data_IF_815878641095
#
_entry.id   IF_815878641095
#
_cell.length_a   1.000
_cell.length_b   1.000
_cell.length_c   1.000
_cell.angle_alpha   90.00
_cell.angle_beta   90.00
_cell.angle_gamma   90.00
#
_symmetry.space_group_name_H-M   'P 1'
#
loop_
_entity.id
_entity.type
_entity.pdbx_description
1 polymer ?
#
# COMPACT_ATOMS: atom_id res chain seq x y z
N UNK A 1 -7.07 -22.75 -31.78
CA UNK A 1 -5.91 -22.02 -30.83
C UNK A 1 -5.60 -20.92 -31.48
N UNK A 2 -5.49 -19.77 -30.02
CA UNK A 2 -5.43 -17.98 -30.21
C UNK A 2 -3.41 -18.04 -30.40
N UNK A 3 -2.59 -17.87 -30.99
CA UNK A 3 -1.47 -17.55 -31.35
C UNK A 3 -1.64 -15.81 -30.33
N UNK A 4 -0.72 -16.27 -29.01
CA UNK A 4 -0.62 -14.81 -28.37
C UNK A 4 1.14 -14.57 -28.96
N UNK A 5 1.05 -13.83 -29.57
CA UNK A 5 2.87 -13.20 -30.06
C UNK A 5 2.87 -11.71 -30.16
N UNK A 6 1.81 -10.72 -29.03
CA UNK A 6 2.01 -9.45 -28.99
C UNK A 6 3.61 -9.34 -28.74
N UNK A 7 4.17 -8.23 -29.44
CA UNK A 7 5.63 -8.03 -29.20
C UNK A 7 5.51 -6.61 -28.93
N UNK A 8 5.86 -6.16 -27.89
CA UNK A 8 5.50 -5.08 -27.15
C UNK A 8 6.58 -4.33 -27.24
N UNK A 9 6.55 -3.33 -28.46
CA UNK A 9 7.65 -2.57 -28.74
C UNK A 9 7.82 -1.72 -27.40
N UNK A 10 9.04 -1.29 -26.97
CA UNK A 10 9.21 0.10 -25.89
C UNK A 10 9.43 0.84 -27.34
N UNK A 11 9.07 2.00 -27.01
CA UNK A 11 9.26 3.56 -27.19
C UNK A 11 10.75 3.57 -26.45
N UNK A 12 11.87 3.49 -27.53
CA UNK A 12 13.00 2.77 -27.67
C UNK A 12 13.75 4.09 -26.69
N UNK A 13 13.30 5.37 -27.14
CA UNK A 13 13.90 6.60 -26.55
C UNK A 13 13.66 7.24 -25.44
N UNK A 14 12.40 7.50 -25.03
CA UNK A 14 11.74 7.92 -23.82
C UNK A 14 11.85 7.23 -22.22
N UNK A 15 11.68 6.29 -22.59
CA UNK A 15 11.75 4.72 -21.65
C UNK A 15 13.32 4.42 -21.46
N UNK A 16 14.05 4.58 -22.44
CA UNK A 16 15.78 4.31 -21.71
C UNK A 16 16.30 5.37 -21.40
N UNK A 17 15.70 6.77 -21.59
CA UNK A 17 16.01 7.75 -20.29
C UNK A 17 15.34 7.78 -18.61
N UNK A 18 14.08 7.73 -18.89
CA UNK A 18 13.60 7.60 -17.92
C UNK A 18 13.88 5.89 -16.80
N UNK A 19 14.34 5.06 -17.51
CA UNK A 19 14.52 3.84 -16.80
C UNK A 19 16.24 4.29 -16.58
N UNK A 20 17.29 4.85 -16.89
CA UNK A 20 18.26 5.48 -16.69
C UNK A 20 18.09 6.54 -15.64
N UNK A 21 17.02 7.61 -15.68
CA UNK A 21 16.53 8.22 -14.05
C UNK A 21 16.12 7.46 -13.17
N UNK A 22 15.44 6.31 -13.48
CA UNK A 22 15.08 5.53 -12.43
C UNK A 22 16.10 3.95 -11.51
N UNK A 23 17.06 4.40 -12.45
CA UNK A 23 18.36 3.67 -11.76
C UNK A 23 19.21 4.86 -11.59
N UNK A 24 19.12 5.98 -11.70
CA UNK A 24 19.75 7.26 -11.09
C UNK A 24 21.30 7.51 -11.74
N UNK A 25 21.02 6.91 -13.69
CA UNK A 25 21.92 6.86 -14.30
C UNK A 25 21.95 7.69 -15.15
N UNK A 26 21.30 8.77 -15.36
CA UNK A 26 21.37 9.65 -16.09
C UNK A 26 21.37 11.58 -15.17
N UNK A 27 22.66 11.75 -15.21
CA UNK A 27 22.36 13.43 -14.81
C UNK A 27 23.48 13.12 -13.77
N UNK A 28 24.65 13.93 -13.55
CA UNK A 28 25.39 14.15 -12.25
C UNK A 28 24.78 14.81 -11.43
N UNK A 29 24.21 14.23 -10.55
CA UNK A 29 23.77 14.61 -9.24
C UNK A 29 22.88 13.57 -8.44
N UNK A 30 23.03 13.26 -6.85
CA UNK A 30 22.35 12.70 -6.33
C UNK A 30 20.47 13.07 -6.38
N UNK A 31 19.65 12.09 -7.33
CA UNK A 31 18.18 12.40 -7.84
C UNK A 31 17.09 11.94 -7.09
N UNK A 32 16.58 12.70 -5.84
CA UNK A 32 15.65 12.13 -4.76
C UNK A 32 14.50 12.64 -5.55
N UNK A 33 13.65 11.15 -6.02
CA UNK A 33 12.08 11.29 -6.17
C UNK A 33 11.07 10.90 -5.16
N UNK A 34 10.18 11.92 -5.18
CA UNK A 34 9.53 12.36 -4.46
C UNK A 34 8.21 11.81 -4.71
N UNK A 35 7.07 11.24 -3.84
CA UNK A 35 5.91 11.03 -4.26
C UNK A 35 4.68 11.84 -3.59
N UNK A 36 3.49 12.27 -4.12
CA UNK A 36 2.55 12.87 -4.17
C UNK A 36 1.27 12.33 -3.58
N UNK A 37 1.21 12.52 -2.32
CA UNK A 37 0.14 11.99 -1.75
C UNK A 37 -1.28 12.43 -1.94
N UNK A 38 -2.44 12.17 -2.19
CA UNK A 38 -3.44 12.93 -2.33
C UNK A 38 -4.63 12.50 -1.12
N UNK A 39 -4.75 13.73 -0.16
CA UNK A 39 -5.89 13.17 0.27
C UNK A 39 -7.08 13.23 -0.30
N UNK A 40 -8.24 12.25 0.07
CA UNK A 40 -9.56 12.50 -0.50
C UNK A 40 -10.11 12.63 0.64
N UNK A 41 -10.67 13.91 0.48
CA UNK A 41 -11.51 14.01 1.95
C UNK A 41 -12.90 13.84 2.07
N UNK A 42 -13.46 12.91 2.66
CA UNK A 42 -15.05 12.44 2.63
C UNK A 42 -15.46 13.65 3.26
N UNK A 43 -16.71 14.37 2.54
CA UNK A 43 -17.36 15.46 2.75
C UNK A 43 -18.47 14.48 3.44
N UNK A 44 -18.96 15.03 4.71
CA UNK A 44 -20.28 14.89 5.12
C UNK A 44 -20.97 15.98 5.11
N UNK A 45 -22.09 15.92 4.68
CA UNK A 45 -23.66 16.98 4.10
C UNK A 45 -24.03 16.91 5.62
N UNK A 46 -23.85 18.28 6.67
CA UNK A 46 -24.96 18.24 7.28
C UNK A 46 -25.31 19.26 6.89
N UNK A 47 -26.91 18.71 6.36
CA UNK A 47 -27.61 20.07 6.65
C UNK A 47 -28.81 20.30 7.78
N UNK A 48 -28.33 21.11 8.34
CA UNK A 48 -28.93 21.44 9.19
C UNK A 48 -31.01 21.64 9.28
N UNK A 49 -31.81 21.61 10.51
CA UNK A 49 -33.16 21.76 9.99
C UNK A 49 -33.40 23.25 9.96
N UNK A 50 -34.75 23.36 9.75
CA UNK A 50 -35.77 24.58 10.36
C UNK A 50 -36.85 24.52 8.88
N UNK A 51 -38.03 24.90 8.98
CA UNK A 51 -38.86 25.41 10.49
C UNK A 51 -40.80 25.71 9.54
N UNK A 52 -41.22 25.41 10.97
CA UNK A 52 -42.92 25.49 10.69
C UNK A 52 -43.75 25.47 9.43
N UNK A 53 -45.51 24.49 9.77
CA UNK A 53 -46.27 25.27 10.19
C UNK A 53 -47.67 24.39 9.64
N UNK A 54 -48.64 24.23 10.61
CA UNK A 54 -49.68 23.74 10.49
C UNK A 54 -51.00 23.11 12.33
N UNK A 55 -51.57 23.71 12.32
CA UNK A 55 -52.81 24.09 13.33
C UNK A 55 -53.57 22.96 13.32
N UNK A 56 -54.55 22.41 14.25
CA UNK A 56 -55.86 21.93 14.31
C UNK A 56 -56.47 21.06 14.99
N UNK A 57 -56.79 21.02 16.25
CA UNK A 57 -58.31 20.57 16.95
C UNK A 57 -58.24 19.49 18.24
N UNK A 58 -58.58 19.54 18.91
CA UNK A 58 -58.94 19.13 20.24
C UNK A 58 -59.59 18.00 20.05
N UNK A 59 -60.50 17.04 21.14
CA UNK A 59 -59.61 16.37 22.45
C UNK A 59 -60.73 15.06 22.53
N UNK A 60 -59.95 14.88 23.64
CA UNK A 60 -60.96 13.24 24.88
C UNK A 60 -60.51 12.14 24.46
N UNK A 61 -60.00 11.22 25.60
CA UNK A 61 -60.79 11.19 26.89
C UNK A 61 -60.13 10.31 27.69
N UNK A 62 -60.03 10.11 28.96
CA UNK A 62 -59.39 9.62 29.70
C UNK A 62 -58.88 8.38 30.21
N UNK A 63 -57.94 7.69 31.12
CA UNK A 63 -58.28 6.81 32.12
C UNK A 63 -57.04 6.47 32.70
N UNK A 64 -57.51 7.08 34.08
CA UNK A 64 -56.42 6.54 35.24
C UNK A 64 -56.70 5.31 35.56
N UNK A 65 -55.42 4.75 35.93
CA UNK A 65 -55.93 3.04 36.61
C UNK A 65 -54.69 2.91 37.58
N UNK A 66 -54.24 3.33 38.70
CA UNK A 66 -53.70 2.57 39.64
C UNK A 66 -53.17 1.22 39.61
N UNK A 67 -52.25 0.45 39.63
CA UNK A 67 -52.36 -0.62 40.32
C UNK A 67 -50.73 -1.75 40.81
N UNK A 68 -50.06 -1.61 41.39
CA UNK A 68 -49.27 -2.62 42.15
C UNK A 68 -47.78 -3.27 41.33
N UNK A 69 -46.82 -2.62 41.88
CA UNK A 69 -45.45 -3.26 42.48
C UNK A 69 -45.41 -3.98 42.67
N UNK A 70 -44.98 -4.95 41.51
CA UNK A 70 -44.24 -6.57 42.03
C UNK A 70 -42.80 -6.58 41.93
N UNK A 71 -42.02 -6.52 43.32
CA UNK A 71 -40.71 -6.46 43.32
C UNK A 71 -40.38 -8.11 42.98
N UNK A 72 -40.05 -8.21 41.77
CA UNK A 72 -38.95 -9.76 41.41
C UNK A 72 -37.61 -9.19 41.10
N UNK A 73 -36.62 -9.47 42.13
CA UNK A 73 -35.31 -9.38 41.89
C UNK A 73 -34.96 -10.20 40.66
N UNK A 74 -34.08 -9.79 39.41
CA UNK A 74 -32.93 -10.32 38.87
C UNK A 74 -32.07 -10.87 39.31
N UNK A 75 -32.00 -11.46 39.51
CA UNK A 75 -30.24 -12.69 39.75
C UNK A 75 -29.92 -12.36 38.09
N UNK A 76 -29.43 -11.78 38.22
CA UNK A 76 -28.41 -12.13 36.77
C UNK A 76 -27.15 -12.73 37.09
N UNK A 77 -26.99 -13.81 36.99
CA UNK A 77 -25.63 -14.59 36.92
C UNK A 77 -24.80 -13.83 36.11
N UNK A 78 -23.92 -12.66 36.92
CA UNK A 78 -22.64 -12.14 35.92
C UNK A 78 -21.77 -13.41 35.56
N UNK A 79 -21.90 -13.97 34.29
CA UNK A 79 -21.00 -14.51 33.67
C UNK A 79 -20.00 -14.11 33.21
N UNK A 80 -19.14 -13.48 34.07
CA UNK A 80 -17.74 -12.45 33.26
C UNK A 80 -17.17 -13.28 32.54
N UNK A 81 -17.62 -13.12 31.22
CA UNK A 81 -16.97 -13.51 29.94
C UNK A 81 -15.28 -12.37 30.03
N UNK A 82 -14.49 -13.09 30.34
CA UNK A 82 -13.62 -12.14 30.33
C UNK A 82 -12.78 -12.07 28.68
N UNK A 83 -13.38 -10.74 28.08
CA UNK A 83 -12.85 -10.25 26.60
C UNK A 83 -11.24 -10.17 27.26
N UNK A 84 -10.39 -11.19 27.19
CA UNK A 84 -9.13 -10.78 27.44
C UNK A 84 -8.80 -10.19 26.21
N UNK A 85 -9.12 -8.59 26.00
CA UNK A 85 -8.20 -7.80 25.09
C UNK A 85 -7.10 -8.51 25.02
N UNK A 86 -6.14 -9.07 23.75
CA UNK A 86 -5.16 -9.10 23.34
C UNK A 86 -5.07 -8.08 22.32
N UNK A 87 -4.61 -6.85 22.77
CA UNK A 87 -4.25 -5.63 22.08
C UNK A 87 -3.43 -6.35 20.74
N UNK A 88 -4.21 -6.31 19.20
CA UNK A 88 -3.83 -6.28 18.39
C UNK A 88 -2.18 -5.57 18.05
N UNK A 89 -1.52 -6.14 18.20
CA UNK A 89 0.05 -5.61 18.14
C UNK A 89 0.07 -5.28 16.65
N UNK A 90 -0.05 -4.12 16.54
CA UNK A 90 0.18 -3.84 14.90
C UNK A 90 1.38 -4.36 14.33
N UNK A 91 1.57 -5.05 13.64
CA UNK A 91 3.47 -5.20 12.71
C UNK A 91 4.17 -4.25 12.69
N UNK A 92 5.55 -3.77 13.36
CA UNK A 92 6.48 -2.64 13.13
C UNK A 92 7.43 -3.43 12.10
N UNK A 93 7.21 -2.76 10.89
CA UNK A 93 8.41 -2.52 9.82
C UNK A 93 9.43 -1.36 9.90
N UNK A 94 9.15 -0.32 10.88
CA UNK A 94 10.02 0.34 10.83
C UNK A 94 11.23 0.04 11.45
N UNK A 95 12.95 0.87 10.78
CA UNK A 95 13.75 0.49 10.80
C UNK A 95 14.71 0.57 9.45
N UNK A 96 16.05 0.50 9.49
CA UNK A 96 16.71 0.64 8.77
C UNK A 96 17.05 -1.39 8.39
N UNK A 97 16.97 -1.65 6.86
CA UNK A 97 17.47 -2.87 6.05
C UNK A 97 18.47 -2.94 5.27
N UNK A 98 18.81 -4.19 5.11
CA UNK A 98 20.46 -4.50 4.44
C UNK A 98 19.75 -5.73 4.00
N UNK A 99 19.74 -5.66 2.30
CA UNK A 99 19.60 -6.95 1.57
C UNK A 99 20.36 -8.04 1.72
N UNK A 100 20.05 -9.18 2.04
CA UNK A 100 20.91 -10.34 2.21
C UNK A 100 20.53 -11.39 1.09
N UNK A 101 19.73 -11.53 0.34
CA UNK A 101 19.82 -12.12 -1.00
C UNK A 101 18.38 -11.05 -2.20
N UNK A 102 18.64 -11.57 -3.57
CA UNK A 102 17.90 -11.22 -4.55
C UNK A 102 17.80 -12.76 -5.03
N UNK A 103 16.50 -12.92 -5.47
CA UNK A 103 16.06 -14.24 -6.45
C UNK A 103 15.32 -13.46 -7.62
N UNK A 104 15.78 -13.76 -9.29
CA UNK A 104 14.85 -13.52 -10.49
C UNK A 104 14.72 -12.02 -10.84
N UNK A 105 15.39 -11.44 -10.06
CA UNK A 105 15.66 -9.76 -10.42
C UNK A 105 15.55 -9.46 -12.04
N UNK A 106 16.29 -9.42 -12.55
CA UNK A 106 16.80 -9.87 -13.94
C UNK A 106 15.43 -10.31 -15.11
N UNK A 107 14.83 -11.31 -14.62
CA UNK A 107 13.88 -12.18 -15.47
C UNK A 107 12.54 -11.05 -14.81
N UNK A 108 12.07 -10.37 -13.98
CA UNK A 108 11.15 -9.33 -13.30
C UNK A 108 11.43 -8.25 -14.10
N UNK A 109 13.01 -7.27 -14.64
CA UNK A 109 13.13 -6.76 -15.64
C UNK A 109 13.45 -6.82 -17.06
N UNK A 110 13.15 -8.12 -17.37
CA UNK A 110 12.45 -8.87 -18.89
C UNK A 110 11.32 -8.56 -19.21
N UNK A 111 10.46 -9.34 -18.34
CA UNK A 111 8.97 -9.13 -18.15
C UNK A 111 8.91 -8.02 -18.35
N UNK A 112 9.38 -6.88 -17.78
CA UNK A 112 9.05 -5.05 -17.68
C UNK A 112 8.73 -4.89 -19.33
N UNK A 113 9.89 -5.32 -20.05
CA UNK A 113 10.20 -4.87 -21.39
C UNK A 113 11.67 -4.74 -21.21
N UNK A 114 12.52 -4.55 -20.28
CA UNK A 114 13.90 -4.16 -20.48
C UNK A 114 14.63 -4.72 -20.99
N UNK A 115 15.48 -3.66 -21.33
CA UNK A 115 16.26 -4.72 -22.49
C UNK A 115 18.00 -5.11 -22.25
N UNK A 116 18.75 -6.00 -22.57
CA UNK A 116 19.32 -6.96 -21.56
C UNK A 116 20.55 -5.89 -21.56
N UNK A 117 20.69 -5.31 -21.92
CA UNK A 117 21.69 -3.87 -21.53
C UNK A 117 21.28 -2.98 -20.23
N UNK A 118 20.18 -2.63 -20.06
CA UNK A 118 19.96 -2.08 -18.86
C UNK A 118 19.72 -2.74 -17.86
N UNK A 119 19.26 -4.33 -18.03
CA UNK A 119 19.05 -5.07 -16.76
C UNK A 119 20.47 -5.06 -16.27
N UNK A 120 21.55 -5.92 -16.96
CA UNK A 120 22.89 -5.46 -16.32
C UNK A 120 23.14 -4.77 -15.34
N UNK A 121 22.94 -3.60 -16.39
CA UNK A 121 23.17 -2.04 -15.04
C UNK A 121 22.54 -1.95 -14.18
N UNK A 122 21.31 -1.83 -14.11
CA UNK A 122 20.03 -2.08 -13.26
C UNK A 122 20.40 -3.26 -11.57
N UNK A 123 20.51 -4.17 -12.51
CA UNK A 123 21.13 -5.40 -11.58
C UNK A 123 22.62 -5.21 -10.43
N UNK A 124 23.41 -4.45 -11.12
CA UNK A 124 24.81 -3.76 -10.49
C UNK A 124 24.53 -2.74 -9.66
N UNK A 125 23.27 -1.34 -9.85
CA UNK A 125 22.76 -0.49 -9.48
C UNK A 125 22.15 -0.79 -8.04
N UNK A 126 20.91 -1.93 -8.59
CA UNK A 126 20.39 -2.62 -7.05
C UNK A 126 20.92 -3.31 -6.78
N UNK A 127 22.38 -3.82 -6.29
CA UNK A 127 23.15 -5.13 -5.82
C UNK A 127 22.80 -5.02 -4.56
N UNK A 128 22.63 -3.90 -3.28
CA UNK A 128 23.10 -3.25 -2.52
C UNK A 128 22.14 -2.22 -2.17
N UNK A 129 21.19 -2.77 -1.88
CA UNK A 129 19.75 -1.44 -1.82
C UNK A 129 20.04 -1.26 -0.21
N UNK A 130 20.27 -0.14 0.33
CA UNK A 130 19.38 0.19 2.07
C UNK A 130 17.97 0.44 1.68
N UNK A 131 17.23 0.33 2.96
CA UNK A 131 15.61 0.42 2.92
C UNK A 131 15.21 0.81 4.30
N UNK A 132 14.91 2.09 4.43
CA UNK A 132 14.89 2.67 5.84
C UNK A 132 13.23 3.41 5.96
N UNK A 133 12.64 2.24 6.82
CA UNK A 133 10.94 2.58 6.84
C UNK A 133 10.87 3.37 7.95
N UNK A 134 9.55 4.24 7.93
CA UNK A 134 9.22 4.18 9.20
C UNK A 134 7.78 4.55 9.45
N UNK A 135 7.26 4.09 10.02
CA UNK A 135 5.82 3.39 10.32
C UNK A 135 5.35 4.36 11.08
N UNK A 136 3.89 5.14 11.20
CA UNK A 136 3.11 5.40 12.24
C UNK A 136 1.81 5.11 12.19
N UNK A 137 1.54 3.92 12.92
CA UNK A 137 0.06 3.31 12.62
C UNK A 137 0.01 3.05 11.14
N UNK A 138 -0.83 3.65 10.76
CA UNK A 138 -0.94 2.88 8.91
C UNK A 138 -0.09 4.00 7.75
N UNK A 139 0.32 5.09 8.45
CA UNK A 139 1.28 5.88 7.69
C UNK A 139 2.70 4.89 7.61
N UNK A 140 2.61 4.53 5.91
CA UNK A 140 4.39 4.57 6.39
C UNK A 140 4.85 5.49 5.12
N UNK A 141 6.60 5.62 5.40
CA UNK A 141 7.52 6.51 5.07
C UNK A 141 8.38 5.00 4.30
N UNK A 142 9.12 5.09 3.32
CA UNK A 142 9.82 4.38 3.00
C UNK A 142 10.45 4.93 1.78
N UNK A 143 12.27 4.74 2.09
CA UNK A 143 13.33 5.42 1.63
C UNK A 143 14.02 3.84 0.99
N UNK A 144 14.08 4.37 -0.38
CA UNK A 144 15.40 2.91 -0.99
C UNK A 144 16.73 3.86 -1.36
N UNK A 145 17.48 3.72 -1.02
CA UNK A 145 19.05 4.07 -1.32
C UNK A 145 19.61 2.84 -2.07
N UNK A 146 20.26 3.14 -3.45
CA UNK A 146 21.13 1.94 -4.01
C UNK A 146 22.43 3.13 -4.15
N UNK A 147 23.39 2.69 -5.19
CA UNK A 147 24.72 3.26 -5.16
C UNK A 147 24.59 4.49 -6.08
N UNK A 148 23.36 4.07 -6.83
CA UNK A 148 22.97 5.42 -8.35
C UNK A 148 21.39 6.14 -8.14
N UNK A 149 20.49 5.52 -7.36
CA UNK A 149 19.44 6.39 -6.72
C UNK A 149 19.01 6.36 -5.91
N UNK A 150 18.39 7.26 -4.86
CA UNK A 150 17.22 7.50 -4.00
C UNK A 150 15.75 7.91 -4.02
N UNK A 151 14.99 6.79 -4.07
CA UNK A 151 13.23 6.64 -3.73
C UNK A 151 12.61 6.69 -2.65
N UNK A 152 11.94 7.42 -2.85
CA UNK A 152 11.33 8.04 -1.69
C UNK A 152 9.52 7.82 -1.73
N UNK A 153 9.23 6.43 -1.27
CA UNK A 153 7.22 7.04 -0.73
C UNK A 153 6.76 7.15 0.32
N UNK A 154 5.39 8.05 0.26
CA UNK A 154 4.77 7.99 1.20
C UNK A 154 3.46 6.95 1.09
N UNK A 155 2.63 6.90 1.78
CA UNK A 155 1.51 5.97 1.80
C UNK A 155 0.78 5.54 3.22
N UNK A 156 -0.58 5.84 3.10
CA UNK A 156 -1.24 5.35 4.37
C UNK A 156 -2.16 4.20 3.66
N UNK A 157 -1.98 3.18 4.50
CA UNK A 157 -2.78 1.91 4.09
C UNK A 157 -4.39 2.16 3.82
N UNK A 158 -4.89 1.26 2.75
CA UNK A 158 -6.22 2.01 2.07
C UNK A 158 -5.96 3.01 1.11
N UNK A 159 -5.59 3.74 1.30
CA UNK A 159 -5.13 5.09 0.01
C UNK A 159 -4.65 4.90 -0.73
N UNK A 160 -5.19 5.35 -2.00
CA UNK A 160 -4.20 5.64 -3.45
C UNK A 160 -3.31 7.00 -3.34
N UNK A 161 -2.21 6.06 -3.71
CA UNK A 161 -1.49 7.24 -4.10
C UNK A 161 -0.12 6.74 -5.55
N UNK A 162 0.51 8.13 -5.78
CA UNK A 162 1.21 7.95 -6.80
C UNK A 162 2.99 7.34 -6.69
N UNK A 163 3.32 6.37 -7.58
CA UNK A 163 4.49 5.84 -7.05
C UNK A 163 5.34 5.45 -8.98
N UNK A 164 6.97 5.21 -8.87
CA UNK A 164 6.92 4.35 -10.13
C UNK A 164 7.50 3.02 -9.75
N UNK A 165 7.02 2.53 -10.85
CA UNK A 165 6.92 0.56 -11.38
C UNK A 165 8.51 0.74 -10.66
N UNK A 166 9.04 -0.23 -10.97
CA UNK A 166 10.40 -0.80 -10.52
C UNK A 166 11.43 -0.67 -11.84
N UNK A 167 10.67 -0.44 -12.86
CA UNK A 167 11.19 0.09 -14.56
C UNK A 167 10.94 1.61 -14.72
N UNK A 168 10.46 2.09 -13.52
CA UNK A 168 10.20 3.85 -13.64
C UNK A 168 9.06 4.50 -14.27
N UNK A 169 8.09 3.44 -14.80
CA UNK A 169 6.81 3.96 -15.22
C UNK A 169 5.75 4.82 -14.39
N UNK A 170 4.95 5.60 -14.32
CA UNK A 170 4.25 6.11 -13.32
C UNK A 170 3.05 5.65 -13.23
N UNK A 171 2.91 4.89 -12.34
CA UNK A 171 2.05 4.40 -11.43
C UNK A 171 1.30 4.92 -10.27
N UNK A 172 -0.46 4.77 -10.11
CA UNK A 172 -1.61 5.00 -9.34
C UNK A 172 -1.46 3.54 -8.38
N UNK A 173 -1.75 3.25 -6.95
CA UNK A 173 -0.76 2.25 -6.16
C UNK A 173 -2.07 2.94 -5.04
N UNK A 174 -2.08 1.26 -4.26
CA UNK A 174 -3.05 0.85 -3.37
C UNK A 174 -2.46 -0.29 -2.66
N UNK A 175 -2.01 0.33 -1.76
CA UNK A 175 -0.88 -0.53 -0.60
C UNK A 175 -2.64 -1.33 0.52
N UNK A 176 -2.27 -2.60 0.86
CA UNK A 176 -3.69 -2.87 1.74
C UNK A 176 -2.53 -4.26 2.86
N UNK A 177 -3.41 -3.99 3.96
CA UNK A 177 -3.38 -5.38 4.64
C UNK A 177 -3.44 -6.58 3.94
N UNK A 178 -3.22 -7.91 3.37
CA UNK A 178 -3.03 -9.23 2.82
C UNK A 178 -3.10 -10.34 4.19
N UNK A 179 -2.22 -9.71 5.51
CA UNK A 179 -2.45 -10.67 6.61
C UNK A 179 -2.05 -10.09 7.38
N UNK A 180 -1.99 -10.06 9.11
CA UNK A 180 -1.42 -9.43 10.06
C UNK A 180 0.08 -9.09 9.63
N UNK A 181 0.49 -9.53 8.68
CA UNK A 181 2.40 -9.14 9.02
C UNK A 181 2.58 -8.96 7.24
N UNK A 182 2.07 -8.88 6.21
CA UNK A 182 1.98 -9.09 5.51
C UNK A 182 1.19 -7.47 4.69
N UNK A 183 2.04 -6.70 3.81
CA UNK A 183 1.84 -5.81 2.90
C UNK A 183 1.58 -6.23 1.84
N UNK A 184 0.48 -5.86 0.78
CA UNK A 184 0.33 -6.01 -0.58
C UNK A 184 0.19 -5.22 -1.18
N UNK A 185 0.26 -3.98 -2.34
CA UNK A 185 0.64 -3.27 -3.07
C UNK A 185 0.29 -3.46 -4.63
N UNK A 186 -1.17 -3.10 -4.80
CA UNK A 186 -1.35 -3.02 -6.10
C UNK A 186 -0.67 -1.81 -7.12
N UNK A 187 -0.03 -2.27 -8.22
CA UNK A 187 0.06 -0.65 -9.29
C UNK A 187 -0.89 -1.27 -10.63
N UNK A 188 -0.82 0.47 -10.47
CA UNK A 188 -1.96 0.17 -12.09
C UNK A 188 -1.22 1.81 -12.58
N UNK A 189 -0.64 0.97 -14.18
CA UNK A 189 0.09 2.41 -14.67
C UNK A 189 -0.95 3.66 -15.03
N UNK A 190 -0.23 4.63 -15.19
CA UNK A 190 -1.14 6.00 -14.99
C UNK A 190 -1.34 6.46 -16.60
N UNK A 191 -0.16 5.81 -17.48
CA UNK A 191 0.11 5.91 -18.97
C UNK A 191 0.17 4.87 -19.75
N UNK A 192 -0.29 4.40 -20.62
CA UNK A 192 0.39 3.15 -21.71
C UNK A 192 -0.05 1.94 -20.99
N UNK A 193 0.27 0.70 -21.60
CA UNK A 193 -0.13 -0.92 -21.27
C UNK A 193 1.25 -0.82 -20.90
N UNK A 194 0.86 -2.56 -20.04
CA UNK A 194 2.06 -3.27 -19.46
C UNK A 194 1.60 -4.31 -18.65
N UNK A 195 2.38 -5.10 -18.14
CA UNK A 195 1.66 -6.32 -17.20
C UNK A 195 1.84 -6.06 -15.63
N UNK A 196 0.51 -6.74 -15.58
CA UNK A 196 -0.20 -6.53 -14.25
C UNK A 196 1.31 -6.41 -13.06
N UNK A 197 1.63 -5.22 -12.55
CA UNK A 197 2.34 -5.28 -11.65
C UNK A 197 2.11 -5.00 -10.08
N UNK A 198 2.86 -5.54 -8.75
CA UNK A 198 2.80 -5.26 -7.35
C UNK A 198 4.21 -5.67 -6.73
N UNK A 199 3.62 -5.09 -5.23
CA UNK A 199 4.68 -5.42 -4.69
C UNK A 199 4.35 -5.70 -3.57
N UNK A 200 4.81 -7.08 -2.16
CA UNK A 200 4.56 -7.22 -1.32
C UNK A 200 5.74 -6.66 -0.57
N UNK A 201 5.22 -6.79 0.77
CA UNK A 201 6.12 -6.63 2.35
C UNK A 201 5.49 -7.69 3.42
N UNK A 202 6.44 -8.29 3.34
CA UNK A 202 6.00 -9.39 4.52
C UNK A 202 7.23 -9.59 5.61
N UNK A 203 6.69 -9.30 7.03
CA UNK A 203 7.91 -9.72 8.50
C UNK A 203 7.72 -11.25 8.73
N UNK A 204 9.24 -12.01 8.63
CA UNK A 204 8.72 -12.99 8.66
C UNK A 204 10.31 -12.92 9.75
N UNK A 205 9.73 -12.83 11.35
CA UNK A 205 11.13 -13.16 12.55
C UNK A 205 11.67 -11.57 12.16
N UNK A 206 13.22 -11.90 12.27
CA UNK A 206 14.08 -11.14 12.31
C UNK A 206 14.25 -10.37 10.38
N UNK A 207 13.38 -10.91 9.10
CA UNK A 207 13.45 -10.68 8.21
C UNK A 207 12.23 -9.89 7.38
N UNK A 208 12.55 -8.95 6.53
CA UNK A 208 11.73 -8.36 5.42
C UNK A 208 11.57 -8.73 4.25
N UNK A 209 10.76 -9.95 4.00
CA UNK A 209 10.57 -10.76 2.59
C UNK A 209 10.02 -9.24 1.58
N UNK A 210 10.85 -9.11 0.86
CA UNK A 210 10.01 -8.30 -0.46
C UNK A 210 9.77 -8.71 -1.68
N UNK A 211 8.62 -8.74 -2.27
CA UNK A 211 8.31 -9.57 -3.54
C UNK A 211 7.92 -8.72 -4.64
N UNK A 212 8.34 -8.57 -5.87
CA UNK A 212 8.08 -7.48 -6.87
C UNK A 212 7.24 -8.84 -7.76
N UNK A 213 6.33 -8.35 -8.16
CA UNK A 213 5.14 -9.11 -9.09
C UNK A 213 5.31 -8.44 -10.69
N UNK A 214 5.29 -9.13 -11.79
CA UNK A 214 5.25 -8.84 -13.19
C UNK A 214 4.23 -9.70 -13.92
N UNK A 215 3.24 -9.93 -13.83
CA UNK A 215 1.96 -11.09 -14.46
C UNK A 215 2.99 -12.32 -13.88
N UNK A 216 3.12 -13.10 -14.32
CA UNK A 216 3.76 -14.69 -13.71
C UNK A 216 4.94 -15.00 -13.11
N UNK A 217 5.80 -13.68 -13.73
CA UNK A 217 7.17 -13.41 -13.06
C UNK A 217 7.21 -12.65 -11.39
N UNK A 218 7.77 -13.59 -10.67
CA UNK A 218 7.99 -12.75 -9.16
C UNK A 218 9.46 -13.06 -9.12
N UNK A 219 9.56 -11.79 -8.20
CA UNK A 219 11.43 -11.40 -7.74
C UNK A 219 11.13 -11.78 -6.35
N UNK A 220 12.30 -11.92 -5.26
CA UNK A 220 11.87 -12.06 -4.64
C UNK A 220 13.24 -11.09 -3.73
N UNK A 221 13.13 -10.32 -2.78
CA UNK A 221 14.53 -9.73 -1.98
C UNK A 221 14.27 -10.02 -0.21
N UNK A 222 15.08 -10.53 -0.15
CA UNK A 222 15.46 -10.69 1.61
C UNK A 222 16.33 -9.85 2.32
N UNK A 223 15.78 -9.25 3.21
CA UNK A 223 16.20 -8.03 4.01
C UNK A 223 16.48 -8.56 5.35
N UNK A 224 17.35 -8.35 5.96
CA UNK A 224 17.80 -8.49 7.77
C UNK A 224 17.94 -6.57 8.30
N UNK A 225 16.82 -6.91 9.30
CA UNK A 225 17.09 -5.59 10.55
C UNK A 225 18.20 -4.84 10.51
N UNK A 226 18.62 -4.11 10.35
CA UNK A 226 20.32 -3.63 10.43
C UNK A 226 20.82 -2.81 12.14
#
# INVERSE_FOLDING_TARGET
>A
MPNFAGTWKMKSSENFDELLKALGLAGGGNFVTQTKTFAITSGTDDTEAENERGRGADPESREESSQKQVHCKPHIHKSSLKLTNSAFKMPNFAGTWKMKSSENFDELLKALGVNAMLRKVAGAAASKPHVEIRQNGEQFYIKTSTTVRTTEINFQIGVEFEEETVDGRKCRSLATWETENKIYCKQTLIDGDGPKTYWTRELTGDELILTFGADEVVCTRIYLRG
#
